data_IF_914168507167
#
_entry.id   IF_914168507167
#
_cell.length_a   1.000
_cell.length_b   1.000
_cell.length_c   1.000
_cell.angle_alpha   90.00
_cell.angle_beta   90.00
_cell.angle_gamma   90.00
#
_symmetry.space_group_name_H-M   'P 1'
#
loop_
_entity.id
_entity.type
_entity.pdbx_description
1 polymer ?
#
# COMPACT_ATOMS: atom_id res chain seq x y z
N UNK A 1 1.14 -17.46 -15.41
CA UNK A 1 2.11 -16.97 -13.91
C UNK A 1 2.91 -15.58 -14.37
N UNK A 2 2.32 -14.70 -14.49
CA UNK A 2 3.40 -13.14 -14.80
C UNK A 2 3.86 -12.98 -13.31
N UNK A 3 5.16 -13.52 -13.33
CA UNK A 3 5.87 -13.54 -12.13
C UNK A 3 6.82 -12.41 -11.68
N UNK A 4 6.61 -11.35 -12.11
CA UNK A 4 7.40 -10.16 -12.00
C UNK A 4 6.58 -9.15 -11.72
N UNK A 5 5.63 -8.88 -10.26
CA UNK A 5 5.47 -7.51 -9.73
C UNK A 5 6.00 -6.21 -9.49
N UNK A 6 6.05 -5.41 -9.28
CA UNK A 6 6.62 -4.15 -8.89
C UNK A 6 5.38 -3.47 -7.77
N UNK A 7 5.71 -3.04 -7.04
CA UNK A 7 4.80 -1.96 -6.10
C UNK A 7 5.68 -0.30 -6.64
N UNK A 8 4.86 0.25 -7.11
CA UNK A 8 5.68 2.19 -7.52
C UNK A 8 4.56 2.86 -6.89
N UNK A 9 5.02 3.90 -6.49
CA UNK A 9 4.40 4.75 -5.67
C UNK A 9 3.44 5.35 -7.15
N UNK A 10 1.98 5.74 -7.07
CA UNK A 10 1.34 6.41 -7.80
C UNK A 10 1.82 8.38 -8.19
N UNK A 11 1.54 8.45 -9.25
CA UNK A 11 1.83 10.17 -9.68
C UNK A 11 3.54 10.45 -9.41
N UNK A 12 4.20 9.28 -9.19
CA UNK A 12 5.26 9.59 -9.58
C UNK A 12 6.06 10.26 -10.88
N UNK A 13 6.57 11.65 -10.93
CA UNK A 13 7.09 12.33 -11.77
C UNK A 13 8.58 12.35 -11.91
N UNK A 14 9.24 12.03 -13.42
CA UNK A 14 11.19 12.29 -12.82
C UNK A 14 10.84 13.28 -12.38
N UNK A 15 12.30 13.58 -11.26
CA UNK A 15 12.57 14.50 -10.30
C UNK A 15 14.48 14.88 -10.96
N UNK A 16 14.48 15.60 -11.57
CA UNK A 16 16.17 15.84 -11.78
C UNK A 16 17.00 15.97 -10.78
N UNK A 17 16.58 16.12 -9.92
CA UNK A 17 17.78 16.13 -8.27
C UNK A 17 18.11 14.73 -7.79
N UNK A 18 17.04 13.66 -8.41
CA UNK A 18 17.22 12.08 -8.10
C UNK A 18 17.14 11.60 -8.97
N UNK A 19 18.20 11.18 -10.05
CA UNK A 19 18.48 10.70 -10.73
C UNK A 19 18.51 9.00 -10.84
N UNK A 20 17.21 8.59 -11.88
CA UNK A 20 17.40 6.89 -11.42
C UNK A 20 15.67 6.88 -11.37
N UNK A 21 14.92 7.94 -10.78
CA UNK A 21 13.80 7.83 -10.24
C UNK A 21 12.92 7.54 -11.97
N UNK A 22 12.25 6.30 -11.67
CA UNK A 22 11.65 5.86 -13.10
C UNK A 22 9.96 6.64 -12.64
N UNK A 23 9.35 7.39 -13.56
CA UNK A 23 8.10 8.05 -13.34
C UNK A 23 6.66 6.56 -13.72
N UNK A 24 6.02 7.13 -13.33
CA UNK A 24 4.57 6.20 -13.29
C UNK A 24 3.91 5.89 -14.85
N UNK A 25 4.25 6.84 -15.43
CA UNK A 25 4.04 6.41 -17.09
C UNK A 25 5.30 6.06 -17.63
N UNK A 26 6.59 6.77 -17.45
CA UNK A 26 7.18 5.53 -18.30
C UNK A 26 7.53 4.25 -17.70
N UNK A 27 7.32 4.30 -16.70
CA UNK A 27 7.33 2.75 -15.83
C UNK A 27 5.89 1.60 -16.58
N UNK A 28 4.57 2.64 -16.66
CA UNK A 28 3.49 1.56 -17.42
C UNK A 28 3.56 1.96 -18.97
N UNK A 29 4.21 2.70 -19.18
CA UNK A 29 4.01 3.06 -20.98
C UNK A 29 5.23 1.96 -21.54
N UNK A 30 6.35 2.70 -21.18
CA UNK A 30 7.73 2.22 -21.49
C UNK A 30 8.75 1.17 -21.60
N UNK A 31 8.28 0.63 -19.66
CA UNK A 31 8.60 -1.00 -19.97
C UNK A 31 7.45 -1.41 -18.70
N UNK A 32 6.46 -1.78 -19.63
CA UNK A 32 5.47 -2.16 -19.27
C UNK A 32 5.80 -3.64 -18.30
N UNK A 33 5.68 -3.32 -16.83
CA UNK A 33 5.61 -4.24 -15.57
C UNK A 33 3.81 -4.71 -14.86
N UNK A 34 3.72 -5.24 -14.40
CA UNK A 34 2.79 -5.56 -13.80
C UNK A 34 3.00 -4.98 -12.24
N UNK A 35 2.37 -3.82 -12.24
CA UNK A 35 2.60 -2.54 -11.25
C UNK A 35 1.33 -2.90 -9.51
N UNK A 36 1.44 -2.62 -8.67
CA UNK A 36 0.21 -2.03 -7.74
C UNK A 36 1.02 -0.74 -7.60
N UNK A 37 -0.17 -0.27 -7.60
CA UNK A 37 0.32 1.63 -7.97
C UNK A 37 -0.27 2.20 -6.66
N UNK A 38 0.36 2.42 -5.61
CA UNK A 38 0.39 2.94 -4.57
C UNK A 38 -0.18 4.35 -4.24
N UNK A 39 -1.08 4.45 -4.20
CA UNK A 39 -1.88 5.89 -4.12
C UNK A 39 -1.81 6.41 -2.47
N UNK A 40 -0.90 7.38 -2.34
CA UNK A 40 -0.88 8.09 -0.88
C UNK A 40 -0.25 9.47 -1.48
N UNK A 41 -0.54 10.27 -0.19
CA UNK A 41 -0.24 11.42 -0.54
C UNK A 41 -1.44 12.34 -1.46
N UNK A 42 -0.79 13.22 -1.38
CA UNK A 42 -2.29 14.73 -2.76
C UNK A 42 -1.34 16.23 -2.68
N UNK A 43 -0.93 17.00 -4.03
CA UNK A 43 -0.36 17.66 -4.16
C UNK A 43 -0.98 19.06 -3.05
N UNK A 44 -0.47 20.21 -2.71
CA UNK A 44 -0.60 21.03 -1.71
C UNK A 44 -1.75 21.72 -1.86
N UNK A 45 -2.20 21.78 -3.16
CA UNK A 45 -3.79 22.28 -3.05
C UNK A 45 -4.84 21.49 -3.09
N UNK A 46 -4.85 20.65 -2.68
CA UNK A 46 -5.78 19.23 -1.79
C UNK A 46 -5.40 19.64 -0.48
N UNK A 47 -4.56 20.19 0.44
CA UNK A 47 -4.98 20.63 1.44
C UNK A 47 -6.05 20.75 2.01
N UNK A 48 -6.39 20.60 3.40
CA UNK A 48 -7.58 21.21 3.84
C UNK A 48 -7.61 21.85 4.64
N UNK A 49 -7.14 23.25 4.54
CA UNK A 49 -7.37 24.40 5.62
C UNK A 49 -8.23 24.40 6.72
N UNK A 50 -9.64 24.44 6.43
CA UNK A 50 -10.80 23.98 6.82
C UNK A 50 -10.35 23.28 8.19
N UNK A 51 -9.96 22.59 7.95
CA UNK A 51 -10.03 20.84 8.84
C UNK A 51 -8.47 20.86 9.90
N UNK A 52 -7.47 21.80 9.54
CA UNK A 52 -6.22 21.62 9.92
C UNK A 52 -5.65 23.02 9.72
N UNK A 53 -6.16 23.84 9.87
CA UNK A 53 -4.89 25.30 9.71
C UNK A 53 -4.40 25.65 8.50
N UNK A 54 -3.80 26.34 9.00
CA UNK A 54 -2.40 26.99 7.98
C UNK A 54 -1.64 25.84 7.79
N UNK A 55 -1.14 25.84 6.20
CA UNK A 55 -0.63 24.67 5.63
C UNK A 55 0.69 24.50 6.31
N UNK A 56 1.30 25.70 6.05
CA UNK A 56 2.36 26.23 6.67
C UNK A 56 3.09 26.14 7.78
N UNK A 57 1.88 25.97 9.01
CA UNK A 57 2.16 25.85 10.61
C UNK A 57 1.86 24.36 10.66
N UNK A 58 1.22 23.25 9.60
CA UNK A 58 0.92 22.37 9.51
C UNK A 58 2.30 21.41 9.20
N UNK A 59 2.54 22.07 8.05
CA UNK A 59 3.91 20.73 7.27
C UNK A 59 4.90 21.26 8.75
N UNK A 60 5.51 22.42 9.32
CA UNK A 60 6.66 22.47 10.07
C UNK A 60 5.76 21.81 11.47
N UNK A 61 4.60 21.42 11.78
CA UNK A 61 4.80 20.86 13.40
C UNK A 61 4.91 19.07 12.75
N UNK A 62 4.14 18.72 11.34
CA UNK A 62 4.26 17.46 11.09
C UNK A 62 4.89 16.64 10.03
N UNK A 63 5.91 17.48 9.86
CA UNK A 63 6.96 16.81 9.05
C UNK A 63 7.00 16.53 7.46
N UNK A 64 8.07 16.89 6.62
CA UNK A 64 7.99 16.71 5.33
C UNK A 64 6.86 15.35 4.30
N UNK A 65 6.38 14.70 5.62
CA UNK A 65 5.70 13.15 5.48
C UNK A 65 3.65 13.63 5.22
N UNK A 66 3.86 15.25 5.68
CA UNK A 66 2.48 15.09 6.42
C UNK A 66 1.00 15.01 5.12
N UNK A 67 1.09 14.96 4.03
CA UNK A 67 0.17 14.77 3.06
C UNK A 67 0.04 12.87 2.83
N UNK A 68 0.86 12.29 3.45
CA UNK A 68 0.57 10.95 3.39
C UNK A 68 -0.90 10.76 4.61
N UNK A 69 -0.35 11.48 5.82
CA UNK A 69 -1.02 11.62 7.05
C UNK A 69 -1.94 12.01 7.51
N UNK A 70 -2.29 12.90 6.24
CA UNK A 70 -3.92 13.62 6.63
C UNK A 70 -4.63 13.37 5.29
N UNK A 71 -6.03 13.54 6.00
CA UNK A 71 -7.16 13.80 4.47
C UNK A 71 -7.61 15.04 3.62
N UNK A 72 -7.05 14.92 2.93
CA UNK A 72 -7.43 15.86 1.86
C UNK A 72 -8.92 16.50 1.65
N UNK A 73 -9.06 17.64 1.19
CA UNK A 73 -9.72 18.34 1.28
C UNK A 73 -10.81 17.43 -0.56
N UNK A 74 -11.52 16.76 0.35
CA UNK A 74 -12.48 15.63 -0.49
C UNK A 74 -13.01 16.00 -2.31
N UNK A 75 -13.47 17.57 -2.22
CA UNK A 75 -13.76 17.83 -3.80
C UNK A 75 -12.71 18.12 -4.40
N UNK A 76 -11.58 18.96 -4.04
CA UNK A 76 -10.20 18.89 -4.35
C UNK A 76 -9.27 18.06 -4.90
N UNK A 77 -9.16 16.66 -4.04
CA UNK A 77 -8.82 15.55 -4.08
C UNK A 77 -9.46 14.74 -5.09
N UNK A 78 -10.81 14.40 -4.74
CA UNK A 78 -11.31 13.46 -5.80
C UNK A 78 -11.41 14.13 -7.29
N UNK A 79 -11.08 15.32 -7.55
CA UNK A 79 -11.03 16.47 -8.94
C UNK A 79 -9.72 15.60 -9.47
N UNK A 80 -8.56 15.86 -8.57
CA UNK A 80 -7.38 15.53 -9.14
C UNK A 80 -6.71 14.34 -9.18
N UNK A 81 -7.40 13.17 -8.49
CA UNK A 81 -7.05 12.17 -8.63
C UNK A 81 -8.01 11.47 -9.78
N UNK A 82 -9.04 11.64 -10.60
CA UNK A 82 -9.30 11.49 -11.88
C UNK A 82 -8.51 12.09 -12.89
N UNK A 83 -7.74 13.47 -12.55
CA UNK A 83 -6.96 13.29 -13.58
C UNK A 83 -5.81 12.53 -14.00
N UNK A 84 -5.15 12.26 -12.50
CA UNK A 84 -4.09 11.35 -12.07
C UNK A 84 -4.56 9.86 -13.29
N UNK A 85 -5.59 9.60 -12.78
CA UNK A 85 -6.25 8.36 -13.27
C UNK A 85 -5.69 7.96 -14.68
N UNK A 86 -6.76 9.25 -15.52
CA UNK A 86 -7.02 9.40 -17.08
C UNK A 86 -5.55 9.31 -17.12
N UNK A 87 -4.39 9.55 -17.01
CA UNK A 87 -2.99 9.33 -17.54
C UNK A 87 -2.00 8.44 -17.48
N UNK A 88 -2.67 7.00 -16.90
CA UNK A 88 -2.15 5.86 -17.22
C UNK A 88 -2.84 5.01 -17.62
N UNK A 89 -2.37 3.67 -18.65
CA UNK A 89 -3.30 3.10 -19.39
C UNK A 89 -4.38 2.59 -18.84
N UNK A 90 -5.31 2.53 -18.94
CA UNK A 90 -6.57 1.82 -18.71
C UNK A 90 -6.82 0.26 -18.49
N UNK A 91 -5.35 -0.51 -18.46
CA UNK A 91 -5.54 -1.38 -17.93
C UNK A 91 -4.72 -1.68 -16.91
N UNK A 92 -3.93 -0.50 -16.36
CA UNK A 92 -3.59 -0.48 -15.23
C UNK A 92 -4.26 -0.52 -13.93
N UNK A 93 -4.69 -1.77 -13.12
CA UNK A 93 -6.05 -2.20 -12.40
C UNK A 93 -5.74 -2.29 -11.28
N UNK A 94 -4.86 -2.50 -10.46
CA UNK A 94 -4.17 -2.67 -9.39
C UNK A 94 -3.69 -1.75 -8.50
N UNK A 95 -4.50 -1.26 -7.43
CA UNK A 95 -4.58 0.01 -6.64
C UNK A 95 -4.30 -0.55 -5.14
N UNK A 96 -2.67 0.10 -4.16
CA UNK A 96 -3.13 -0.21 -3.26
C UNK A 96 -3.54 1.50 -2.53
N UNK A 97 -3.49 1.89 -1.48
CA UNK A 97 -3.93 2.84 -0.31
C UNK A 97 -3.05 2.98 0.56
N UNK A 98 -2.23 3.58 0.60
CA UNK A 98 -1.45 4.12 1.46
C UNK A 98 -0.16 2.72 1.84
N UNK A 99 0.50 2.83 2.83
CA UNK A 99 1.60 1.99 3.33
C UNK A 99 1.14 2.11 4.59
N UNK A 100 0.78 1.17 5.73
CA UNK A 100 1.29 0.81 7.45
C UNK A 100 0.25 2.24 7.96
N UNK A 101 -0.83 2.58 7.69
CA UNK A 101 -0.85 3.86 8.30
C UNK A 101 -1.17 4.04 9.92
N UNK A 102 -0.98 2.86 10.50
CA UNK A 102 -1.33 2.70 12.22
C UNK A 102 0.36 3.44 12.84
N UNK A 103 -0.55 4.22 13.55
CA UNK A 103 0.34 5.45 14.60
C UNK A 103 0.49 6.99 13.97
N UNK A 104 0.57 6.90 12.78
CA UNK A 104 0.69 8.14 11.71
C UNK A 104 -1.02 8.89 11.46
N UNK A 105 -2.24 8.26 11.52
CA UNK A 105 -3.47 8.82 11.47
C UNK A 105 -4.52 8.29 12.09
N UNK A 106 -5.63 8.60 12.55
CA UNK A 106 -6.15 7.95 12.96
C UNK A 106 -7.11 6.75 12.14
N UNK A 107 -8.02 5.57 13.18
CA UNK A 107 -8.68 4.88 11.88
C UNK A 107 -9.83 5.08 10.92
N UNK A 108 -10.59 6.22 11.92
CA UNK A 108 -11.68 6.86 11.50
C UNK A 108 -11.19 7.92 9.80
N UNK A 109 -10.09 8.54 10.32
CA UNK A 109 -9.58 9.49 9.46
C UNK A 109 -9.28 8.85 7.96
N UNK A 110 -8.34 7.36 8.04
CA UNK A 110 -8.25 6.92 7.35
C UNK A 110 -8.98 6.09 6.65
N UNK A 111 -9.90 5.70 7.21
CA UNK A 111 -11.14 4.86 6.89
C UNK A 111 -12.15 5.79 5.75
N UNK A 112 -12.27 7.44 6.31
CA UNK A 112 -12.87 8.40 5.10
C UNK A 112 -11.85 8.80 4.16
N UNK A 113 -10.30 8.51 4.00
CA UNK A 113 -9.26 8.99 3.21
C UNK A 113 -9.50 7.84 2.17
N UNK A 114 -9.89 6.51 2.82
CA UNK A 114 -9.89 5.57 1.99
C UNK A 114 -11.43 5.46 0.87
N UNK A 115 -12.38 5.72 1.09
CA UNK A 115 -14.28 5.70 0.84
C UNK A 115 -13.34 6.96 -0.12
N UNK A 116 -12.32 8.06 -0.26
CA UNK A 116 -12.69 9.24 -1.10
C UNK A 116 -11.74 8.59 -2.45
N UNK A 117 -10.75 7.58 -2.51
CA UNK A 117 -9.94 7.01 -3.08
C UNK A 117 -10.42 5.99 -3.95
N UNK A 118 -11.69 5.30 -3.01
CA UNK A 118 -12.62 4.31 -3.51
C UNK A 118 -13.47 4.30 -4.73
N UNK A 119 -14.00 5.54 -3.99
CA UNK A 119 -15.14 6.59 -5.14
C UNK A 119 -14.61 6.63 -6.56
N UNK A 120 -13.56 7.33 -6.28
CA UNK A 120 -12.94 7.87 -8.12
C UNK A 120 -12.75 5.97 -8.62
N UNK A 121 -11.78 5.49 -7.77
CA UNK A 121 -10.93 4.52 -8.37
C UNK A 121 -12.15 3.63 -9.02
N UNK A 122 -13.73 3.27 -8.29
CA UNK A 122 -14.36 2.57 -9.36
C UNK A 122 -15.28 3.61 -10.23
N UNK A 123 -15.82 4.30 -10.00
CA UNK A 123 -16.08 5.66 -10.95
C UNK A 123 -14.96 5.45 -12.79
N UNK A 124 -14.04 5.73 -11.82
CA UNK A 124 -12.99 6.02 -13.03
C UNK A 124 -12.11 4.05 -13.80
N UNK A 125 -12.62 3.23 -12.70
CA UNK A 125 -11.89 1.60 -12.75
C UNK A 125 -12.83 0.93 -12.30
N UNK A 126 -14.13 0.68 -12.83
CA UNK A 126 -14.88 -0.27 -12.03
C UNK A 126 -14.45 -1.83 -11.79
N UNK A 127 -13.71 -2.36 -12.32
CA UNK A 127 -12.50 -3.34 -12.28
C UNK A 127 -11.92 -3.78 -11.58
N UNK A 128 -11.48 -2.46 -10.97
CA UNK A 128 -9.84 -2.37 -10.50
C UNK A 128 -9.80 -3.61 -8.87
N UNK A 129 -8.37 -4.02 -9.13
CA UNK A 129 -8.47 -4.56 -7.58
C UNK A 129 -7.87 -3.51 -6.62
N UNK A 130 -8.62 -3.14 -5.88
CA UNK A 130 -8.05 -1.96 -4.64
C UNK A 130 -8.20 -2.72 -3.62
N UNK A 131 -7.30 -2.31 -2.14
CA UNK A 131 -7.45 -2.22 -1.06
C UNK A 131 -6.48 -1.24 -0.48
N UNK A 132 -6.21 -1.74 1.03
CA UNK A 132 -5.56 -0.57 1.61
C UNK A 132 -4.63 -1.65 2.29
N UNK A 133 -3.22 -1.41 2.87
CA UNK A 133 -2.10 -1.64 3.52
C UNK A 133 -2.28 -1.71 5.37
N UNK A 134 -3.58 -2.14 5.61
CA UNK A 134 -3.41 -2.31 6.81
C UNK A 134 -3.65 -3.36 8.07
N UNK A 135 -2.88 -4.52 7.29
CA UNK A 135 -3.28 -5.86 7.52
C UNK A 135 -1.96 -5.76 8.24
N UNK A 136 -1.70 -6.95 9.18
CA UNK A 136 -0.39 -6.81 10.12
C UNK A 136 0.26 -6.00 11.38
N UNK A 137 -0.90 -4.91 11.24
CA UNK A 137 -1.04 -3.47 11.90
C UNK A 137 -1.92 -4.31 13.11
N UNK A 138 -1.44 -2.93 14.37
CA UNK A 138 -2.45 -3.33 15.49
C UNK A 138 -4.09 -3.85 15.59
N UNK A 139 -4.18 -5.09 15.85
CA UNK A 139 -5.72 -5.59 15.72
C UNK A 139 -6.76 -4.24 15.48
N UNK A 140 -6.60 -3.93 17.54
CA UNK A 140 -7.13 -2.64 17.61
C UNK A 140 -8.14 -1.67 16.92
N UNK A 141 -6.64 -1.23 15.93
CA UNK A 141 -6.51 -0.07 15.49
C UNK A 141 -7.78 -0.67 13.53
N UNK A 142 -6.71 -1.52 13.43
CA UNK A 142 -7.76 -2.21 12.07
C UNK A 142 -9.19 -2.93 12.44
N UNK A 143 -9.79 -3.31 13.50
CA UNK A 143 -11.04 -3.09 14.01
C UNK A 143 -12.17 -1.92 13.68
N UNK A 144 -11.57 -1.03 14.44
CA UNK A 144 -11.81 0.68 14.16
C UNK A 144 -11.96 1.46 12.83
N UNK A 145 -11.16 0.82 12.54
CA UNK A 145 -11.22 1.42 10.70
C UNK A 145 -12.00 0.22 10.00
N UNK A 146 -11.92 -0.87 9.84
CA UNK A 146 -13.32 -1.66 9.49
C UNK A 146 -14.37 -1.15 10.17
N UNK A 147 -14.96 -0.86 11.11
CA UNK A 147 -16.12 0.20 11.95
C UNK A 147 -16.33 0.96 10.98
N UNK A 148 -15.58 1.87 10.92
CA UNK A 148 -15.22 3.29 10.38
C UNK A 148 -15.85 3.10 8.78
N UNK A 149 -15.87 1.79 8.28
CA UNK A 149 -16.21 1.37 6.73
C UNK A 149 -15.11 1.57 5.70
N UNK A 150 -13.83 1.47 6.46
CA UNK A 150 -12.72 1.55 5.62
C UNK A 150 -12.36 0.37 4.78
N UNK A 151 -12.71 -0.24 4.97
CA UNK A 151 -13.21 -1.37 3.79
C UNK A 151 -14.59 -1.44 2.77
N UNK A 152 -15.20 -0.97 2.94
CA UNK A 152 -16.06 -0.23 1.79
C UNK A 152 -15.51 0.10 0.30
N UNK A 153 -16.78 -0.81 -0.27
CA UNK A 153 -16.32 -1.10 -1.90
C UNK A 153 -14.63 -1.54 -2.47
N UNK A 154 -13.81 -2.38 -1.65
CA UNK A 154 -12.74 -2.61 -1.67
C UNK A 154 -12.97 -4.19 -2.17
N UNK A 155 -11.92 -4.64 -2.61
CA UNK A 155 -11.61 -5.70 -2.82
C UNK A 155 -10.31 -6.74 -2.89
N UNK A 156 -9.50 -5.71 -2.18
CA UNK A 156 -8.42 -6.78 -1.92
C UNK A 156 -7.69 -5.83 -0.62
N UNK A 157 -7.09 -6.75 -0.48
CA UNK A 157 -5.87 -6.31 0.96
C UNK A 157 -4.74 -6.01 1.16
N UNK A 158 -4.06 -5.39 1.11
CA UNK A 158 -2.58 -5.64 1.00
C UNK A 158 -1.68 -6.22 2.24
N UNK A 159 -0.86 -6.82 2.49
CA UNK A 159 -0.29 -6.65 3.41
C UNK A 159 1.39 -7.06 3.25
N UNK A 160 2.31 -7.08 4.55
CA UNK A 160 3.82 -6.64 4.94
C UNK A 160 3.96 -7.91 5.71
N UNK A 161 4.10 -9.49 5.42
CA UNK A 161 4.45 -10.75 6.11
C UNK A 161 5.94 -10.90 6.70
N UNK A 162 6.69 -9.63 6.82
CA UNK A 162 7.82 -9.39 7.62
C UNK A 162 8.03 -10.32 8.68
N UNK A 163 8.85 -11.51 8.35
CA UNK A 163 9.16 -12.76 9.06
C UNK A 163 10.42 -13.00 9.54
N UNK A 164 10.86 -11.77 10.04
CA UNK A 164 12.61 -12.22 10.57
C UNK A 164 13.09 -13.05 12.10
N UNK A 165 11.97 -13.01 12.91
CA UNK A 165 12.01 -14.42 13.86
C UNK A 165 11.04 -14.55 14.22
N UNK A 166 10.41 -15.98 14.21
CA UNK A 166 11.48 -17.10 14.11
C UNK A 166 11.06 -16.89 12.45
N UNK A 167 11.63 -18.13 11.72
CA UNK A 167 11.70 -18.48 10.22
C UNK A 167 10.38 -18.45 9.68
N UNK A 168 10.32 -17.83 8.49
CA UNK A 168 8.71 -17.97 7.73
C UNK A 168 7.97 -19.41 7.71
N UNK A 169 8.76 -20.38 7.64
CA UNK A 169 8.17 -21.32 7.92
C UNK A 169 7.57 -21.86 9.31
N UNK A 170 7.21 -21.21 10.30
CA UNK A 170 6.54 -21.33 11.33
C UNK A 170 5.32 -20.51 11.36
N UNK A 171 5.21 -19.17 10.87
CA UNK A 171 4.38 -18.42 10.92
C UNK A 171 3.80 -17.89 9.77
N UNK A 172 4.08 -17.95 8.23
CA UNK A 172 3.72 -16.90 7.45
C UNK A 172 2.26 -18.00 6.91
N UNK A 173 2.43 -18.94 6.75
CA UNK A 173 1.15 -19.36 6.47
C UNK A 173 0.35 -19.14 7.28
N UNK A 174 0.32 -19.69 8.35
CA UNK A 174 -0.71 -19.56 10.00
C UNK A 174 -1.28 -18.07 10.02
N UNK A 175 -0.22 -17.40 9.67
CA UNK A 175 -0.74 -15.35 9.47
C UNK A 175 -1.32 -15.12 8.45
N UNK A 176 -1.26 -15.73 7.43
CA UNK A 176 -2.02 -15.47 6.37
C UNK A 176 -3.10 -15.72 6.87
N UNK A 177 -3.68 -17.26 6.38
CA UNK A 177 -4.68 -17.65 7.44
C UNK A 177 -5.91 -17.13 8.48
N UNK A 178 -5.16 -16.72 9.17
CA UNK A 178 -5.67 -16.32 10.51
C UNK A 178 -6.35 -14.75 10.27
N UNK A 179 -5.31 -14.44 9.07
CA UNK A 179 -5.56 -12.83 9.02
C UNK A 179 -7.14 -12.89 7.70
N UNK A 180 -6.63 -13.82 6.70
CA UNK A 180 -8.24 -13.79 5.88
C UNK A 180 -9.44 -14.43 6.58
N UNK A 181 -9.19 -15.01 7.59
CA UNK A 181 -10.66 -15.45 8.80
C UNK A 181 -10.53 -14.17 9.35
N UNK A 182 -9.84 -13.40 9.92
CA UNK A 182 -10.24 -12.16 10.52
C UNK A 182 -11.19 -11.31 9.80
N UNK A 183 -10.62 -11.45 8.37
CA UNK A 183 -11.49 -10.55 7.26
C UNK A 183 -12.61 -10.82 7.29
N UNK A 184 -12.84 -12.03 6.89
CA UNK A 184 -13.50 -12.63 6.61
C UNK A 184 -15.04 -12.12 7.66
N UNK A 185 -14.96 -12.80 8.73
CA UNK A 185 -15.34 -12.43 10.44
C UNK A 185 -15.99 -11.06 10.51
N UNK A 186 -14.98 -10.22 9.93
CA UNK A 186 -15.14 -8.71 10.33
C UNK A 186 -16.22 -7.95 9.00
N UNK A 187 -15.91 -8.25 7.71
CA UNK A 187 -16.56 -8.17 6.82
C UNK A 187 -17.47 -8.55 6.25
N UNK A 188 -17.58 -10.15 6.32
CA UNK A 188 -18.67 -10.69 5.68
C UNK A 188 -18.38 -11.72 4.40
N UNK A 189 -17.02 -11.45 3.27
CA UNK A 189 -16.52 -11.63 2.55
C UNK A 189 -15.18 -11.99 2.58
N UNK A 190 -14.75 -12.90 1.27
CA UNK A 190 -13.21 -12.76 1.01
C UNK A 190 -12.86 -11.40 0.77
N UNK A 191 -11.24 -11.10 0.72
CA UNK A 191 -10.68 -10.46 -0.13
C UNK A 191 -9.22 -10.74 -0.73
N UNK A 192 -9.20 -10.78 -2.11
CA UNK A 192 -7.80 -11.02 -2.44
C UNK A 192 -6.82 -10.22 -1.69
N UNK A 193 -5.62 -11.04 -1.36
CA UNK A 193 -4.26 -10.82 -0.68
C UNK A 193 -3.41 -10.71 -1.52
N UNK A 194 -3.08 -9.39 -1.39
CA UNK A 194 -2.09 -8.79 -2.09
C UNK A 194 -0.78 -8.55 -1.46
N UNK A 195 0.10 -9.33 -1.49
CA UNK A 195 1.72 -8.95 -1.05
C UNK A 195 2.29 -8.11 -1.12
N UNK A 196 2.62 -6.91 -0.97
CA UNK A 196 3.23 -5.60 -1.44
C UNK A 196 4.44 -5.73 -0.93
N UNK A 197 4.72 -5.90 0.04
CA UNK A 197 6.50 -6.59 0.65
C UNK A 197 6.64 -7.71 1.81
N UNK A 198 7.79 -7.95 1.32
CA UNK A 198 8.30 -8.92 2.34
C UNK A 198 9.72 -9.57 2.21
N UNK A 199 10.51 -9.84 2.61
CA UNK A 199 11.72 -10.24 2.55
C UNK A 199 12.68 -10.24 3.93
N UNK A 200 13.86 -9.96 3.33
CA UNK A 200 14.98 -9.70 4.16
C UNK A 200 16.20 -8.45 3.71
N UNK A 201 16.86 -7.58 4.65
CA UNK A 201 16.94 -6.86 4.45
C UNK A 201 18.64 -7.53 4.21
N UNK A 202 19.47 -7.00 3.23
CA UNK A 202 21.00 -6.82 3.29
C UNK A 202 22.14 -5.86 3.74
N UNK A 203 21.58 -4.53 3.75
CA UNK A 203 22.10 -3.22 4.16
C UNK A 203 22.73 -3.78 5.42
N UNK A 204 24.23 -3.40 5.04
CA UNK A 204 25.46 -3.45 6.29
C UNK A 204 24.88 -2.93 7.81
N UNK A 205 24.21 -2.24 7.67
CA UNK A 205 23.79 -1.19 9.14
C UNK A 205 22.27 -1.20 9.43
N UNK A 206 22.16 -2.23 9.36
CA UNK A 206 20.26 -2.55 9.96
C UNK A 206 20.41 -2.21 11.27
N UNK A 207 19.81 -1.71 11.92
CA UNK A 207 19.36 -1.30 13.28
C UNK A 207 19.00 -2.50 14.13
N UNK A 208 17.95 -2.74 13.54
CA UNK A 208 17.03 -3.83 13.49
C UNK A 208 18.03 -5.08 13.76
N UNK A 209 19.06 -5.36 13.48
CA UNK A 209 20.16 -6.73 13.70
C UNK A 209 19.09 -7.43 12.15
N UNK A 210 18.35 -7.26 11.79
CA UNK A 210 17.74 -8.51 11.04
C UNK A 210 18.24 -9.00 9.50
N UNK A 211 19.78 -8.37 8.64
CA UNK A 211 20.45 -8.25 7.38
C UNK A 211 20.97 -9.82 8.01
N UNK A 212 20.80 -10.14 6.37
CA UNK A 212 21.21 -11.15 6.46
C UNK A 212 22.46 -11.11 5.00
N UNK A 213 23.32 -12.34 4.87
CA UNK A 213 23.95 -12.11 3.64
C UNK A 213 22.75 -12.28 2.00
N UNK A 214 23.24 -11.68 0.63
CA UNK A 214 22.48 -11.88 -0.30
C UNK A 214 22.40 -13.34 -0.25
N UNK A 215 23.08 -14.32 -0.54
CA UNK A 215 22.81 -15.61 -0.33
C UNK A 215 21.13 -16.34 0.95
N UNK A 216 21.33 -15.21 1.73
CA UNK A 216 20.44 -15.71 3.12
C UNK A 216 19.22 -15.46 2.39
N UNK A 217 19.09 -14.05 1.97
CA UNK A 217 17.97 -13.24 1.59
C UNK A 217 16.96 -14.12 0.71
N UNK A 218 18.17 -14.28 -0.55
CA UNK A 218 17.48 -15.18 -2.12
C UNK A 218 17.20 -16.81 -1.35
N UNK A 219 17.29 -17.06 -0.84
CA UNK A 219 17.30 -18.61 -0.27
C UNK A 219 15.99 -18.32 0.28
N UNK A 220 15.45 -17.22 1.82
CA UNK A 220 14.55 -17.51 2.56
C UNK A 220 13.62 -16.70 1.80
N UNK A 221 13.76 -15.41 1.05
CA UNK A 221 12.38 -14.95 -0.46
C UNK A 221 11.92 -15.79 -1.26
N UNK A 222 12.63 -16.74 -1.57
CA UNK A 222 11.95 -17.85 -2.10
C UNK A 222 11.14 -18.82 -1.80
N UNK A 223 11.65 -19.15 -0.70
CA UNK A 223 10.98 -20.08 0.32
C UNK A 223 9.82 -19.68 1.14
N UNK A 224 10.07 -18.22 1.41
CA UNK A 224 8.60 -17.62 1.98
C UNK A 224 7.37 -17.07 0.32
N UNK A 225 7.99 -17.00 -0.88
CA UNK A 225 7.12 -16.71 -1.58
C UNK A 225 6.42 -17.87 -2.31
N UNK A 226 6.91 -19.20 -2.19
CA UNK A 226 6.06 -20.08 -2.03
C UNK A 226 5.25 -20.45 -1.26
N UNK A 227 5.42 -20.51 -0.01
CA UNK A 227 4.61 -20.47 1.31
C UNK A 227 3.50 -19.06 0.87
N UNK A 228 3.55 -18.23 0.32
CA UNK A 228 2.58 -16.71 0.24
C UNK A 228 1.67 -17.38 -1.45
N UNK A 229 2.46 -17.58 -2.08
CA UNK A 229 2.15 -18.21 -3.00
C UNK A 229 0.82 -19.16 -3.04
N UNK A 230 1.38 -20.33 -2.16
CA UNK A 230 0.34 -21.96 -1.83
C UNK A 230 -0.73 -21.45 -0.83
N UNK A 231 -0.53 -20.34 -0.17
CA UNK A 231 -1.97 -19.68 0.59
C UNK A 231 -3.35 -18.82 -0.60
N UNK A 232 -2.57 -18.58 -1.44
CA UNK A 232 -3.20 -18.09 -2.93
C UNK A 232 -3.00 -16.67 -3.09
N UNK A 233 -1.65 -15.86 -2.20
CA UNK A 233 -1.63 -14.91 -2.53
C UNK A 233 -1.85 -14.08 -4.19
N UNK A 234 -2.44 -13.11 -4.56
CA UNK A 234 -2.48 -12.54 -5.96
C UNK A 234 -0.87 -11.94 -6.72
N UNK A 235 -0.78 -11.17 -5.68
CA UNK A 235 0.69 -10.51 -5.73
C UNK A 235 1.88 -10.79 -4.43
N UNK A 236 3.20 -10.90 -5.36
CA UNK A 236 4.11 -11.51 -4.26
C UNK A 236 5.38 -10.40 -5.01
N UNK A 237 5.50 -9.47 -4.35
CA UNK A 237 6.84 -7.80 -4.23
C UNK A 237 7.24 -8.22 -3.30
N UNK A 238 8.93 -8.38 -3.67
CA UNK A 238 9.42 -9.05 -2.46
C UNK A 238 10.65 -7.48 -2.60
N UNK A 239 10.66 -7.23 -1.09
CA UNK A 239 11.08 -5.70 -1.00
C UNK A 239 12.55 -5.87 -0.37
N UNK A 240 13.51 -5.32 -1.63
CA UNK A 240 14.80 -5.68 -1.45
C UNK A 240 15.53 -4.65 -0.76
N UNK A 241 15.91 -4.48 0.60
CA UNK A 241 16.59 -3.32 1.62
C UNK A 241 17.62 -3.53 1.51
#
# INVERSE_FOLDING_TARGET
>A
LGLQWTRHQFNQAPNPEQPGIISTQDLLTKRPMNAVLKIEGFPEACFDEARYGQREEWVRKHNPHWSRWTVPNKERYQKWLREELAKIPPEQNVFEIGNEPWGRISPEEWAEYCRMIVAVVREVRPGAAIGTNTGQGPIAWEIRFIQAGGMEGMNMSSIHPYSFTPLPERRTRVSVRNYRDFLRARIGRDLDLHVTEYGWPTAPKDRRKHSVSERVQAQRTARQSLMLYAEGCKTLIPHWM
#
